data_IF_992684007993
#
_entry.id   IF_992684007993
#
_cell.length_a   1.000
_cell.length_b   1.000
_cell.length_c   1.000
_cell.angle_alpha   90.00
_cell.angle_beta   90.00
_cell.angle_gamma   90.00
#
_symmetry.space_group_name_H-M   'P 1'
#
loop_
_entity.id
_entity.type
_entity.pdbx_description
1 polymer ?
#
# COMPACT_ATOMS: atom_id res chain seq x y z
N UNK A 1 -58.58 8.57 47.72
CA UNK A 1 -57.83 9.38 48.42
C UNK A 1 -55.85 9.08 47.80
N UNK A 2 -55.37 9.91 47.74
CA UNK A 2 -54.59 10.07 46.11
C UNK A 2 -53.23 9.58 47.17
N UNK A 3 -52.49 8.45 46.39
CA UNK A 3 -50.83 8.58 46.65
C UNK A 3 -50.33 8.36 45.46
N UNK A 4 -49.69 9.16 44.44
CA UNK A 4 -48.37 9.41 43.49
C UNK A 4 -47.45 9.01 44.17
N UNK A 5 -46.53 8.00 43.69
CA UNK A 5 -45.46 7.81 43.87
C UNK A 5 -44.71 7.50 42.51
N UNK A 6 -44.15 8.72 42.02
CA UNK A 6 -43.14 8.10 40.87
C UNK A 6 -41.74 7.55 41.65
N UNK A 7 -41.23 6.49 40.83
CA UNK A 7 -40.15 6.26 40.38
C UNK A 7 -39.75 6.50 38.78
N UNK A 8 -38.92 7.33 38.91
CA UNK A 8 -38.30 7.52 37.44
C UNK A 8 -36.81 6.58 37.27
N UNK A 9 -37.57 5.44 36.61
CA UNK A 9 -36.39 4.38 35.81
C UNK A 9 -35.47 5.51 35.16
N UNK A 10 -34.35 5.87 35.59
CA UNK A 10 -33.23 6.84 34.89
C UNK A 10 -32.42 5.35 34.20
N UNK A 11 -32.64 5.35 32.78
CA UNK A 11 -31.97 4.94 31.82
C UNK A 11 -30.68 5.81 31.87
N UNK A 12 -29.72 4.89 32.22
CA UNK A 12 -28.07 4.77 32.21
C UNK A 12 -27.55 4.34 30.75
N UNK A 13 -27.50 5.69 29.73
CA UNK A 13 -26.93 5.48 28.86
C UNK A 13 -25.77 5.56 28.69
N UNK A 14 -24.62 3.92 29.38
CA UNK A 14 -23.85 4.40 28.90
C UNK A 14 -22.76 4.41 27.51
N UNK A 15 -22.85 5.81 27.34
CA UNK A 15 -22.50 6.28 26.30
C UNK A 15 -20.58 5.83 26.78
N UNK A 16 -20.72 4.93 25.59
CA UNK A 16 -18.98 4.27 25.47
C UNK A 16 -19.07 5.52 24.29
N UNK A 17 -18.33 6.14 24.29
CA UNK A 17 -17.68 7.25 23.71
C UNK A 17 -15.72 6.25 23.14
N UNK A 18 -16.64 5.95 21.75
CA UNK A 18 -15.64 5.47 21.10
C UNK A 18 -14.79 6.70 21.18
N UNK A 19 -13.47 6.70 21.69
CA UNK A 19 -12.31 7.15 21.14
C UNK A 19 -12.07 7.27 19.86
N UNK A 20 -12.64 7.90 18.96
CA UNK A 20 -12.16 7.99 17.73
C UNK A 20 -10.51 8.80 17.72
N UNK A 21 -9.59 8.08 17.96
CA UNK A 21 -8.57 8.38 17.88
C UNK A 21 -8.28 9.25 16.47
N UNK A 22 -8.35 10.44 16.92
CA UNK A 22 -8.13 10.81 15.30
C UNK A 22 -6.87 10.58 14.48
N UNK A 23 -7.22 10.35 13.45
CA UNK A 23 -5.50 10.04 12.40
C UNK A 23 -4.68 11.47 13.14
N UNK A 24 -3.56 10.75 13.29
CA UNK A 24 -2.05 11.57 13.81
C UNK A 24 -2.03 11.48 12.47
N UNK A 25 -1.88 13.18 11.88
CA UNK A 25 -1.74 13.74 10.78
C UNK A 25 -0.10 13.80 11.15
N UNK A 26 0.37 13.19 9.81
CA UNK A 26 1.86 13.15 9.67
C UNK A 26 1.90 14.29 9.38
N UNK A 27 3.49 14.02 10.21
CA UNK A 27 4.31 15.30 10.34
C UNK A 27 4.74 15.95 8.75
N UNK A 28 5.09 17.36 8.87
CA UNK A 28 5.30 17.55 6.87
C UNK A 28 6.40 16.73 6.66
N UNK A 29 7.24 16.33 7.39
CA UNK A 29 8.46 15.55 7.06
C UNK A 29 8.16 14.56 6.48
N UNK A 30 7.40 13.44 7.18
CA UNK A 30 6.62 12.25 7.12
C UNK A 30 6.18 12.33 5.74
N UNK A 31 4.85 13.21 5.38
CA UNK A 31 4.12 13.48 4.65
C UNK A 31 5.05 13.62 3.08
N UNK A 32 6.51 14.41 2.99
CA UNK A 32 6.84 14.52 2.30
C UNK A 32 7.95 13.42 1.72
N UNK A 33 8.25 12.45 2.92
CA UNK A 33 9.15 11.24 2.73
C UNK A 33 8.06 10.51 1.68
N UNK A 34 6.62 10.36 2.33
CA UNK A 34 5.45 9.34 1.56
C UNK A 34 5.17 9.98 0.11
N UNK A 35 5.23 11.04 -0.19
CA UNK A 35 5.07 11.79 -1.39
C UNK A 35 6.41 11.38 -2.45
N UNK A 36 7.35 11.62 -2.06
CA UNK A 36 8.73 11.39 -2.53
C UNK A 36 8.20 9.73 -2.75
N UNK A 37 8.04 8.96 -2.02
CA UNK A 37 7.91 7.46 -2.04
C UNK A 37 7.02 7.07 -3.36
N UNK A 38 5.68 7.61 -3.16
CA UNK A 38 4.55 7.41 -4.07
C UNK A 38 4.82 8.13 -5.76
N UNK A 39 6.02 8.86 -5.91
CA UNK A 39 6.12 9.45 -6.86
C UNK A 39 7.18 7.93 -7.55
N UNK A 40 8.14 7.77 -7.02
CA UNK A 40 8.98 6.26 -7.32
C UNK A 40 8.13 4.99 -7.63
N UNK A 41 7.20 4.72 -6.98
CA UNK A 41 6.38 3.94 -6.97
C UNK A 41 5.69 4.42 -8.29
N UNK A 42 5.44 5.35 -8.62
CA UNK A 42 4.17 5.46 -9.69
C UNK A 42 5.15 5.50 -10.82
N UNK A 43 6.45 5.97 -10.62
CA UNK A 43 7.89 5.67 -11.83
C UNK A 43 7.73 3.77 -12.34
N UNK A 44 7.55 3.12 -11.22
CA UNK A 44 7.71 1.60 -11.31
C UNK A 44 6.57 1.20 -11.87
N UNK A 45 5.33 1.09 -11.63
CA UNK A 45 4.28 0.68 -11.68
C UNK A 45 3.35 1.54 -13.59
N UNK A 46 4.54 2.30 -14.24
CA UNK A 46 4.22 2.80 -15.47
C UNK A 46 5.15 2.78 -16.24
N UNK A 47 6.24 1.83 -15.83
CA UNK A 47 7.89 1.87 -17.16
C UNK A 47 7.46 0.36 -17.75
N UNK A 48 6.66 0.17 -18.10
CA UNK A 48 6.07 -0.96 -19.26
C UNK A 48 6.37 -0.73 -20.37
N UNK A 49 7.02 0.26 -21.13
CA UNK A 49 6.82 1.05 -22.47
C UNK A 49 8.09 0.62 -23.12
N UNK A 50 9.50 0.31 -22.09
CA UNK A 50 10.52 -0.08 -22.48
C UNK A 50 10.79 -1.57 -21.46
N UNK A 51 10.61 -2.63 -22.20
CA UNK A 51 11.31 -4.03 -22.06
C UNK A 51 12.36 -3.56 -21.59
N UNK A 52 13.65 -3.43 -22.17
CA UNK A 52 14.96 -3.45 -21.96
C UNK A 52 15.58 -2.82 -20.45
N UNK A 53 14.93 -1.20 -20.95
CA UNK A 53 15.00 0.06 -19.59
C UNK A 53 14.08 -0.79 -18.58
N UNK A 54 12.98 -1.53 -18.86
CA UNK A 54 12.34 -1.82 -17.54
C UNK A 54 13.37 -3.06 -16.76
N UNK A 55 14.13 -3.89 -17.57
CA UNK A 55 14.96 -5.34 -17.12
C UNK A 55 15.96 -4.48 -16.42
N UNK A 56 16.80 -3.45 -16.50
CA UNK A 56 17.93 -2.80 -16.22
C UNK A 56 17.42 -1.75 -15.08
N UNK A 57 16.53 -1.35 -15.02
CA UNK A 57 16.10 -0.28 -13.95
C UNK A 57 15.45 -0.74 -12.47
N UNK A 58 14.38 -1.95 -12.81
CA UNK A 58 13.51 -2.25 -11.71
C UNK A 58 14.30 -2.55 -10.80
N UNK A 59 15.62 -3.10 -10.56
CA UNK A 59 16.05 -3.49 -8.99
C UNK A 59 17.15 -2.44 -8.31
N UNK A 60 16.98 -1.55 -9.30
CA UNK A 60 17.70 -0.16 -8.67
C UNK A 60 16.68 0.65 -7.96
N UNK A 61 15.35 1.13 -8.65
CA UNK A 61 13.97 1.63 -8.58
C UNK A 61 13.76 1.04 -7.01
N UNK A 62 13.37 -0.69 -7.20
CA UNK A 62 13.17 -1.44 -6.31
C UNK A 62 13.39 -1.09 -4.91
N UNK A 63 14.80 -1.42 -4.98
CA UNK A 63 16.14 -0.70 -3.82
C UNK A 63 15.68 0.35 -3.24
N UNK A 64 15.52 1.67 -4.15
CA UNK A 64 15.11 2.91 -3.41
C UNK A 64 14.29 3.24 -3.09
N UNK A 65 12.75 2.03 -3.26
CA UNK A 65 11.88 2.40 -2.40
C UNK A 65 11.79 1.32 -1.07
N UNK A 66 12.52 0.28 -1.20
CA UNK A 66 12.85 -0.19 0.08
C UNK A 66 13.55 0.39 0.93
N UNK A 67 14.68 1.47 0.53
CA UNK A 67 15.26 2.05 1.36
C UNK A 67 14.67 3.40 1.96
N UNK A 68 13.82 4.04 1.05
CA UNK A 68 12.76 4.92 1.37
C UNK A 68 11.77 5.12 2.30
N UNK A 69 11.35 3.73 2.16
CA UNK A 69 10.28 2.99 3.65
C UNK A 69 11.26 2.74 4.76
N UNK A 70 12.29 2.20 4.70
CA UNK A 70 12.81 1.80 5.98
C UNK A 70 13.52 3.00 6.80
N UNK A 71 13.77 4.06 5.85
CA UNK A 71 13.58 5.56 6.40
C UNK A 71 12.69 6.37 6.83
N UNK A 72 11.79 5.99 6.79
CA UNK A 72 9.76 6.38 6.89
C UNK A 72 9.61 5.87 8.27
N UNK A 73 10.02 4.34 8.03
CA UNK A 73 9.85 3.25 9.26
C UNK A 73 10.29 4.22 10.69
N UNK A 74 11.71 4.45 10.28
CA UNK A 74 11.98 5.10 11.61
C UNK A 74 11.93 6.02 12.38
N UNK A 75 11.46 7.10 11.40
CA UNK A 75 10.99 8.36 11.79
C UNK A 75 9.67 8.47 12.36
N UNK A 76 8.95 7.66 11.55
CA UNK A 76 7.15 7.10 11.75
C UNK A 76 7.32 6.54 13.80
N UNK A 77 8.27 5.73 13.73
CA UNK A 77 8.48 5.41 15.33
C UNK A 77 7.62 3.73 15.68
N UNK A 78 6.82 4.40 16.32
CA UNK A 78 6.06 3.16 17.14
C UNK A 78 4.76 3.02 16.92
N UNK A 79 4.07 3.80 16.10
CA UNK A 79 2.69 4.01 15.94
C UNK A 79 2.76 4.09 14.20
N UNK A 80 1.91 2.85 13.70
CA UNK A 80 1.59 2.45 12.26
C UNK A 80 1.08 3.49 11.68
N UNK A 81 1.17 4.68 10.91
CA UNK A 81 0.24 5.48 9.86
C UNK A 81 -0.30 4.41 8.38
N UNK A 82 -1.42 5.39 8.37
CA UNK A 82 -2.22 4.82 7.05
C UNK A 82 -0.84 4.64 5.85
N UNK A 83 -0.54 6.27 5.65
CA UNK A 83 0.91 6.14 4.75
C UNK A 83 2.10 4.93 4.94
N UNK A 84 2.52 4.92 6.52
CA UNK A 84 3.73 3.60 6.77
C UNK A 84 3.10 2.33 6.27
N UNK A 85 1.58 1.99 6.56
CA UNK A 85 0.96 0.60 5.76
C UNK A 85 1.12 0.62 4.60
N UNK A 86 0.59 1.93 3.97
CA UNK A 86 0.04 2.06 2.20
C UNK A 86 1.52 1.51 1.80
N UNK A 87 2.92 2.04 2.61
CA UNK A 87 4.37 1.92 1.57
C UNK A 87 4.76 0.61 1.79
N UNK A 88 4.50 0.01 2.87
CA UNK A 88 4.70 -1.38 2.88
C UNK A 88 3.52 -2.46 1.37
N UNK A 89 3.24 -1.91 1.56
CA UNK A 89 1.57 -2.97 1.01
C UNK A 89 2.49 -2.77 -0.69
N UNK A 90 2.33 -0.98 -0.87
CA UNK A 90 2.87 -0.95 -2.46
C UNK A 90 4.22 -1.75 -2.55
N UNK A 91 5.46 -1.57 -1.87
CA UNK A 91 6.42 -2.42 -1.99
C UNK A 91 6.06 -3.96 -2.62
N UNK A 92 5.05 -4.63 -1.27
CA UNK A 92 4.52 -6.03 -2.24
C UNK A 92 3.77 -6.34 -2.83
N UNK A 93 2.96 -5.05 -3.68
CA UNK A 93 2.09 -5.10 -4.73
C UNK A 93 3.17 -5.68 -5.84
N UNK A 94 4.83 -4.68 -5.65
CA UNK A 94 5.71 -5.01 -6.94
C UNK A 94 6.09 -6.41 -7.21
N UNK A 95 6.17 -7.30 -6.07
CA UNK A 95 6.28 -8.81 -6.63
C UNK A 95 5.89 -9.66 -8.13
N UNK A 96 4.88 -8.99 -8.61
CA UNK A 96 4.97 -9.35 -9.98
C UNK A 96 5.83 -9.07 -10.89
N UNK A 97 6.10 -7.65 -11.03
CA UNK A 97 6.98 -7.40 -11.65
C UNK A 97 8.58 -7.35 -11.30
N UNK A 98 8.83 -8.00 -9.98
CA UNK A 98 9.78 -8.41 -9.39
C UNK A 98 10.33 -9.77 -10.33
N UNK A 99 8.96 -10.64 -10.17
CA UNK A 99 9.43 -11.59 -10.74
C UNK A 99 9.74 -12.03 -11.92
N UNK A 100 9.25 -10.47 -13.07
CA UNK A 100 9.12 -10.81 -14.62
C UNK A 100 11.10 -10.35 -14.12
N UNK A 101 11.18 -9.16 -13.55
CA UNK A 101 12.89 -8.63 -13.73
C UNK A 101 13.53 -9.64 -13.44
N UNK A 102 13.74 -10.33 -12.50
CA UNK A 102 14.47 -11.39 -12.42
C UNK A 102 14.73 -12.68 -13.16
N UNK A 103 13.24 -12.92 -13.51
CA UNK A 103 13.19 -14.27 -14.65
C UNK A 103 13.75 -13.52 -16.22
N UNK A 104 13.82 -12.66 -16.10
CA UNK A 104 13.94 -12.03 -16.91
C UNK A 104 13.01 -12.04 -18.53
N UNK A 105 12.20 -11.43 -17.72
CA UNK A 105 10.54 -11.72 -19.02
C UNK A 105 10.55 -13.36 -19.59
N UNK A 106 11.04 -14.42 -18.81
CA UNK A 106 10.63 -15.57 -19.84
C UNK A 106 9.42 -15.93 -19.62
N UNK A 107 8.88 -16.74 -20.48
CA UNK A 107 7.49 -17.17 -20.44
C UNK A 107 6.93 -17.81 -18.82
N UNK A 108 8.24 -18.83 -18.43
CA UNK A 108 7.70 -19.14 -16.97
C UNK A 108 7.64 -17.83 -15.99
N UNK A 109 8.41 -16.69 -15.66
CA UNK A 109 8.44 -15.43 -15.13
C UNK A 109 7.15 -14.97 -15.37
N UNK A 110 6.67 -14.91 -16.70
CA UNK A 110 5.61 -14.25 -17.13
C UNK A 110 4.12 -14.88 -16.39
N UNK A 111 3.91 -16.16 -16.33
CA UNK A 111 3.12 -16.87 -15.86
C UNK A 111 2.78 -16.97 -14.36
N UNK A 112 3.86 -16.88 -13.75
CA UNK A 112 4.15 -16.83 -12.70
C UNK A 112 3.41 -15.43 -11.98
N UNK A 113 4.18 -14.42 -12.65
CA UNK A 113 3.78 -13.07 -12.58
C UNK A 113 2.09 -12.64 -12.41
N UNK A 114 1.76 -13.00 -13.55
CA UNK A 114 0.04 -13.36 -13.96
C UNK A 114 -0.89 -13.74 -12.58
N UNK A 115 -0.32 -14.86 -12.04
CA UNK A 115 -0.67 -15.74 -11.31
C UNK A 115 -0.84 -14.51 -9.89
N UNK A 116 0.63 -14.54 -9.26
CA UNK A 116 1.14 -13.48 -8.37
C UNK A 116 -0.36 -12.35 -8.51
N UNK A 117 -0.45 -11.91 -9.36
CA UNK A 117 -1.11 -10.19 -9.48
C UNK A 117 -2.40 -10.63 -9.93
N UNK A 118 -3.11 -11.86 -9.66
CA UNK A 118 -4.33 -12.02 -9.85
C UNK A 118 -4.53 -13.16 -8.05
N UNK A 119 -3.52 -12.82 -6.98
CA UNK A 119 -3.59 -13.40 -5.64
C UNK A 119 -3.76 -11.91 -5.43
N UNK A 120 -3.34 -11.00 -5.91
CA UNK A 120 -3.41 -9.27 -5.17
C UNK A 120 -4.69 -8.44 -5.49
N UNK A 121 -5.60 -8.84 -6.45
CA UNK A 121 -7.18 -8.52 -6.61
C UNK A 121 -7.75 -7.68 -5.89
N UNK A 122 -7.26 -8.88 -4.84
CA UNK A 122 -8.14 -8.34 -3.31
C UNK A 122 -7.93 -7.46 -2.14
N UNK A 123 -6.49 -6.81 -2.55
CA UNK A 123 -5.62 -5.77 -1.44
C UNK A 123 -6.03 -5.12 -2.02
N UNK A 124 -5.28 -4.55 -2.96
CA UNK A 124 -5.48 -3.20 -3.87
C UNK A 124 -5.79 -3.36 -5.25
N UNK A 125 -7.31 -3.31 -5.61
CA UNK A 125 -7.89 -3.25 -7.03
C UNK A 125 -7.00 -2.34 -8.04
N UNK A 126 -6.56 -1.06 -7.63
CA UNK A 126 -6.59 -0.38 -8.37
C UNK A 126 -4.85 -0.27 -9.05
N UNK A 127 -4.29 -0.93 -8.37
CA UNK A 127 -2.67 -1.11 -8.22
C UNK A 127 -2.19 -2.66 -9.06
N UNK A 128 -3.39 -3.17 -8.74
CA UNK A 128 -4.26 -5.05 -9.48
C UNK A 128 -4.20 -4.68 -10.98
N UNK A 129 -4.91 -3.50 -10.91
CA UNK A 129 -4.93 -2.93 -12.66
C UNK A 129 -3.84 -2.84 -13.35
N UNK A 130 -3.64 -1.97 -13.19
CA UNK A 130 -2.41 -1.18 -13.29
C UNK A 130 -1.03 -2.70 -13.63
N UNK A 131 -0.62 -3.15 -12.67
CA UNK A 131 0.22 -3.83 -12.86
C UNK A 131 -0.14 -5.31 -14.18
N UNK A 132 -1.54 -5.84 -13.81
CA UNK A 132 -2.21 -6.33 -15.49
C UNK A 132 -1.48 -5.80 -16.43
N UNK A 133 -1.75 -4.94 -16.37
CA UNK A 133 -1.53 -4.27 -18.05
C UNK A 133 -0.03 -3.84 -18.22
N UNK A 134 0.75 -3.55 -17.05
CA UNK A 134 2.10 -3.71 -17.24
C UNK A 134 3.06 -5.12 -17.77
N UNK A 135 2.58 -5.71 -16.78
CA UNK A 135 3.04 -7.55 -17.08
C UNK A 135 2.12 -7.65 -18.54
N UNK A 136 1.10 -7.63 -18.87
CA UNK A 136 0.71 -7.90 -20.71
C UNK A 136 1.39 -6.94 -21.09
N UNK A 137 2.19 -5.96 -21.20
CA UNK A 137 3.05 -5.03 -21.55
C UNK A 137 4.56 -6.22 -21.90
N UNK A 138 5.48 -6.89 -20.43
CA UNK A 138 7.07 -6.52 -20.63
C UNK A 138 6.67 -8.30 -21.43
N UNK A 139 5.75 -8.96 -20.94
CA UNK A 139 5.87 -10.40 -21.41
C UNK A 139 5.18 -10.57 -22.60
N UNK A 140 5.01 -9.88 -23.45
CA UNK A 140 4.95 -9.64 -24.99
C UNK A 140 6.09 -9.80 -26.04
#
# INVERSE_FOLDING_TARGET
>A
MYQQLGLITTALLISVSALATTPTSLSPELRKDYDEFQKSYEDIVTMSEDKAKFLKEFKTIENKLQKKYKTFDKKEGQALSNEGNQMALDIEMLEPLKIIAEGNASKESCSNAEFINELNNQSDAKTYEKLKIQIAKLCK
#
